data_IF_596029483413
#
_entry.id   IF_596029483413
#
_cell.length_a   1.000
_cell.length_b   1.000
_cell.length_c   1.000
_cell.angle_alpha   90.00
_cell.angle_beta   90.00
_cell.angle_gamma   90.00
#
_symmetry.space_group_name_H-M   'P 1'
#
loop_
_entity.id
_entity.type
_entity.pdbx_description
1 polymer ?
#
# COMPACT_ATOMS: atom_id res chain seq x y z
N UNK A 1 6.77 -9.87 2.94
CA UNK A 1 5.72 -10.14 2.68
C UNK A 1 5.09 -11.39 3.21
N UNK A 2 4.26 -11.58 4.15
CA UNK A 2 3.53 -13.08 4.85
C UNK A 2 2.35 -13.10 4.89
N UNK A 3 1.48 -12.47 3.87
CA UNK A 3 0.54 -12.66 3.86
C UNK A 3 -0.69 -13.68 3.74
N UNK A 4 0.12 -15.20 4.16
CA UNK A 4 -0.23 -16.46 4.14
C UNK A 4 -0.30 -16.98 5.19
N UNK A 5 0.36 -16.01 6.05
CA UNK A 5 0.30 -16.33 7.68
C UNK A 5 -0.73 -16.56 8.24
N UNK A 6 -1.34 -17.44 9.13
CA UNK A 6 -2.62 -16.80 9.47
C UNK A 6 -2.49 -15.96 10.63
N UNK A 7 -1.82 -14.88 11.46
CA UNK A 7 -1.99 -13.62 12.04
C UNK A 7 -2.38 -13.04 11.16
N UNK A 8 -1.60 -12.75 9.55
CA UNK A 8 -2.05 -11.58 9.17
C UNK A 8 -3.09 -11.43 8.41
N UNK A 9 -3.39 -12.88 8.30
CA UNK A 9 -4.76 -13.36 7.11
C UNK A 9 -6.04 -12.84 8.01
N UNK A 10 -5.55 -13.48 9.62
CA UNK A 10 -6.81 -13.09 10.79
C UNK A 10 -6.93 -11.62 10.72
N UNK A 11 -6.19 -11.14 11.03
CA UNK A 11 -6.03 -9.58 11.38
C UNK A 11 -6.74 -8.65 10.15
N UNK A 12 -6.58 -9.24 8.72
CA UNK A 12 -7.19 -8.61 7.69
C UNK A 12 -8.72 -8.61 7.35
N UNK A 13 -8.93 -10.48 7.59
CA UNK A 13 -10.16 -10.47 7.73
C UNK A 13 -11.22 -9.21 9.19
N UNK A 14 -10.16 -9.23 10.33
CA UNK A 14 -10.80 -8.37 11.66
C UNK A 14 -10.78 -7.02 10.89
N UNK A 15 -10.02 -6.44 10.33
CA UNK A 15 -10.35 -4.77 9.75
C UNK A 15 -11.58 -4.41 9.20
N UNK A 16 -11.66 -5.78 7.85
CA UNK A 16 -13.22 -5.20 7.32
C UNK A 16 -14.20 -4.90 7.91
N UNK A 17 -15.16 -4.15 7.79
CA UNK A 17 -15.96 -3.81 8.23
C UNK A 17 -17.41 -4.63 7.39
N UNK A 18 -18.41 -4.56 8.17
CA UNK A 18 -19.36 -5.40 7.95
C UNK A 18 -20.09 -5.14 6.62
N UNK A 19 -19.72 -3.30 6.54
CA UNK A 19 -20.84 -3.00 5.29
C UNK A 19 -19.76 -3.29 4.17
N UNK A 20 -18.46 -3.46 4.53
CA UNK A 20 -17.63 -3.82 3.11
C UNK A 20 -17.48 -5.01 2.92
N UNK A 21 -17.86 -5.63 3.87
CA UNK A 21 -17.71 -7.70 3.32
C UNK A 21 -18.40 -8.28 2.22
N UNK A 22 -18.03 -9.03 2.20
CA UNK A 22 -18.35 -10.07 0.06
C UNK A 22 -16.96 -9.97 -0.11
N UNK A 23 -17.32 -9.85 -1.59
CA UNK A 23 -16.61 -10.11 -2.50
C UNK A 23 -15.19 -8.93 -2.57
N UNK A 24 -13.95 -9.46 -3.01
CA UNK A 24 -12.96 -7.88 -3.12
C UNK A 24 -13.55 -6.68 -3.60
N UNK A 25 -13.78 -5.66 -2.76
CA UNK A 25 -13.82 -4.20 -3.27
C UNK A 25 -12.83 -3.39 -2.22
N UNK A 26 -12.68 -1.98 -3.41
CA UNK A 26 -12.09 -0.93 -2.75
C UNK A 26 -12.24 -0.21 -1.49
N UNK A 27 -13.59 -0.72 -0.79
CA UNK A 27 -13.85 0.01 0.69
C UNK A 27 -13.33 -1.42 1.46
N UNK A 28 -12.96 -2.15 1.44
CA UNK A 28 -12.15 -3.43 2.69
C UNK A 28 -10.88 -2.56 2.42
N UNK A 29 -10.06 -2.31 1.44
CA UNK A 29 -8.89 -1.63 1.52
C UNK A 29 -8.72 -0.56 2.16
N UNK A 30 -9.81 0.30 2.05
CA UNK A 30 -10.11 1.45 2.99
C UNK A 30 -10.27 1.52 4.01
N UNK A 31 -10.82 0.18 5.00
CA UNK A 31 -10.99 -0.12 6.01
C UNK A 31 -9.82 -0.64 6.91
N UNK A 32 -8.87 -1.46 6.39
CA UNK A 32 -7.97 -2.04 6.73
C UNK A 32 -6.82 -0.72 6.72
N UNK A 33 -6.38 0.56 5.75
CA UNK A 33 -5.68 1.19 5.88
C UNK A 33 -6.10 2.29 6.79
N UNK A 34 -7.33 2.72 6.79
CA UNK A 34 -7.43 3.53 8.37
C UNK A 34 -7.06 2.93 9.28
N UNK A 35 -7.97 1.35 9.81
CA UNK A 35 -7.95 1.31 11.04
C UNK A 35 -6.37 0.92 11.17
N UNK A 36 -5.19 0.69 10.65
CA UNK A 36 -4.38 0.61 10.72
C UNK A 36 -3.09 1.97 10.95
N UNK A 37 -3.60 2.94 10.31
CA UNK A 37 -3.00 4.09 10.31
C UNK A 37 -3.76 4.99 11.46
N UNK A 38 -4.84 4.58 11.78
CA UNK A 38 -5.04 5.14 13.24
C UNK A 38 -4.32 4.99 14.62
N UNK A 39 -3.89 3.63 14.74
CA UNK A 39 -3.55 2.55 15.80
C UNK A 39 -2.02 2.76 14.98
N UNK A 40 -1.35 3.06 14.55
CA UNK A 40 0.59 3.14 13.72
C UNK A 40 1.06 3.80 14.85
N UNK A 41 2.16 3.27 15.21
CA UNK A 41 2.92 3.92 16.23
C UNK A 41 4.11 4.23 15.43
N UNK A 42 4.44 5.03 14.88
CA UNK A 42 6.29 5.84 14.49
C UNK A 42 7.15 5.30 15.17
N UNK A 43 8.04 4.43 14.25
CA UNK A 43 9.30 4.12 15.39
C UNK A 43 10.03 4.26 14.50
N UNK A 44 11.77 5.00 14.37
CA UNK A 44 12.69 4.44 13.42
C UNK A 44 13.18 3.20 13.68
N UNK A 45 13.86 2.45 12.83
CA UNK A 45 15.18 1.40 13.16
C UNK A 45 16.48 2.24 14.04
N UNK A 46 16.70 1.02 14.77
CA UNK A 46 17.84 1.62 15.47
C UNK A 46 19.44 1.77 14.37
N UNK A 47 20.11 2.58 14.76
CA UNK A 47 20.97 3.23 14.22
C UNK A 47 21.74 1.80 13.54
N UNK A 48 22.43 1.88 12.29
CA UNK A 48 22.98 1.06 11.80
C UNK A 48 22.60 -0.47 10.93
N UNK A 49 21.01 -0.32 10.89
CA UNK A 49 20.08 -1.79 10.58
C UNK A 49 18.96 -1.41 10.04
N UNK A 50 18.56 -2.02 8.90
CA UNK A 50 17.08 -1.57 8.22
C UNK A 50 16.74 -3.20 8.91
N UNK A 51 15.66 -3.26 9.43
CA UNK A 51 15.12 -4.55 9.91
C UNK A 51 13.80 -4.88 8.98
N UNK A 52 13.39 -5.28 7.97
CA UNK A 52 12.24 -5.39 7.04
C UNK A 52 11.24 -6.37 8.48
N UNK A 53 10.45 -6.10 8.99
CA UNK A 53 9.26 -6.91 9.64
C UNK A 53 8.52 -7.58 8.93
N UNK A 54 7.95 -8.82 9.11
CA UNK A 54 6.91 -9.43 8.81
C UNK A 54 5.96 -9.13 9.11
N UNK A 55 4.44 -8.79 8.19
CA UNK A 55 3.43 -8.41 8.59
C UNK A 55 3.13 -8.84 10.19
N UNK A 56 3.28 -9.89 10.30
CA UNK A 56 2.93 -10.91 11.40
C UNK A 56 3.05 -10.47 12.53
N UNK A 57 4.61 -10.51 12.73
CA UNK A 57 5.33 -9.61 13.51
C UNK A 57 4.92 -8.07 14.49
N UNK A 58 5.34 -7.48 13.11
CA UNK A 58 4.15 -5.91 13.40
C UNK A 58 3.14 -5.83 14.01
N UNK A 59 1.90 -7.08 13.65
CA UNK A 59 0.61 -7.07 14.23
C UNK A 59 0.82 -7.38 15.88
N UNK A 60 1.67 -8.02 15.84
CA UNK A 60 2.17 -8.62 17.02
C UNK A 60 2.70 -8.07 17.78
N UNK A 61 3.31 -7.38 17.63
CA UNK A 61 4.40 -5.67 18.14
C UNK A 61 3.02 -4.80 18.61
N UNK A 62 2.53 -4.87 18.01
CA UNK A 62 1.16 -4.05 18.39
C UNK A 62 1.00 -2.13 17.41
N UNK A 63 1.35 -2.48 15.94
CA UNK A 63 1.41 -2.01 14.65
C UNK A 63 2.35 -0.45 14.80
N UNK A 64 3.82 -1.00 15.03
CA UNK A 64 4.75 -0.34 16.05
C UNK A 64 5.79 -0.50 14.75
N UNK A 65 6.66 0.14 13.73
CA UNK A 65 7.25 0.66 12.71
C UNK A 65 7.95 1.69 12.01
N UNK A 66 8.49 1.46 11.31
CA UNK A 66 8.86 2.52 9.99
C UNK A 66 8.11 2.65 9.20
N UNK A 67 8.66 3.20 7.67
CA UNK A 67 7.71 3.30 6.50
C UNK A 67 7.76 2.01 5.61
N UNK A 68 9.25 1.15 5.97
CA UNK A 68 8.82 -0.13 5.20
C UNK A 68 7.86 -1.17 5.98
N UNK A 69 8.25 -1.27 7.60
CA UNK A 69 7.03 -2.13 8.09
C UNK A 69 6.05 -1.63 7.87
N UNK A 70 5.24 -0.48 7.21
CA UNK A 70 3.83 -0.05 7.62
C UNK A 70 4.13 -0.62 6.02
N UNK A 71 4.51 -0.71 5.03
CA UNK A 71 4.12 -0.89 3.74
C UNK A 71 4.23 -2.51 3.35
N UNK A 72 5.22 -3.01 4.00
CA UNK A 72 5.26 -4.68 4.63
C UNK A 72 3.69 -5.01 4.73
N UNK A 73 3.35 -4.64 6.32
CA UNK A 73 2.09 -5.08 6.90
C UNK A 73 1.00 -4.79 5.86
N UNK A 74 0.39 -3.35 5.12
CA UNK A 74 -0.70 -2.90 3.98
C UNK A 74 -0.34 -3.99 3.03
N UNK A 75 0.90 -4.02 2.56
CA UNK A 75 0.62 -4.87 1.38
C UNK A 75 0.67 -6.31 1.55
N UNK A 76 0.34 -6.75 2.67
CA UNK A 76 0.47 -8.11 2.99
C UNK A 76 -1.09 -8.13 3.58
N UNK A 77 -1.74 -7.46 3.94
CA UNK A 77 -3.55 -7.40 4.03
C UNK A 77 -4.20 -7.34 3.45
N UNK A 78 -3.70 -6.64 1.75
CA UNK A 78 -4.11 -6.40 0.49
C UNK A 78 -3.96 -7.66 0.12
N UNK A 79 -3.08 -8.62 0.08
CA UNK A 79 -2.87 -9.59 -0.86
C UNK A 79 -3.16 -10.95 0.51
N UNK A 80 -3.57 -10.90 1.83
CA UNK A 80 -4.27 -12.04 2.61
C UNK A 80 -5.83 -11.84 2.13
N UNK A 81 -6.72 -10.80 1.30
CA UNK A 81 -8.23 -10.53 1.34
C UNK A 81 -8.00 -10.91 -0.60
N UNK A 82 -7.19 -11.01 -1.01
CA UNK A 82 -7.07 -11.40 -2.50
C UNK A 82 -7.40 -10.51 -3.89
N UNK A 83 -6.16 -9.42 -3.06
CA UNK A 83 -5.72 -7.89 -3.90
C UNK A 83 -4.61 -7.82 -4.09
N UNK A 84 -3.82 -7.35 -5.29
CA UNK A 84 -2.81 -7.25 -5.32
C UNK A 84 -2.27 -6.26 -5.61
N UNK A 85 -1.22 -6.51 -4.32
CA UNK A 85 0.08 -5.46 -4.33
C UNK A 85 1.23 -5.20 -4.31
N UNK A 86 1.99 -4.51 -4.11
CA UNK A 86 3.35 -4.25 -4.40
C UNK A 86 4.22 -2.81 -3.46
N UNK A 87 5.46 -3.32 -3.22
CA UNK A 87 6.17 -2.00 -1.99
C UNK A 87 6.68 -1.39 -3.11
N UNK A 88 7.33 -0.10 -2.98
CA UNK A 88 7.79 1.01 -3.72
C UNK A 88 8.72 1.37 -2.86
N UNK A 89 10.22 1.18 -3.22
CA UNK A 89 11.10 2.10 -2.32
C UNK A 89 11.79 3.21 -3.31
N UNK A 90 11.47 4.34 -2.58
CA UNK A 90 12.13 5.74 -3.50
C UNK A 90 12.94 6.38 -2.65
N UNK A 91 13.85 7.65 -3.40
CA UNK A 91 14.85 8.02 -2.49
C UNK A 91 14.15 9.24 -2.73
N UNK A 92 14.19 10.75 -2.07
CA UNK A 92 14.07 11.87 -2.22
C UNK A 92 15.67 12.24 -2.94
N UNK A 93 15.06 13.89 -3.34
CA UNK A 93 16.50 14.82 -3.58
C UNK A 93 17.29 14.87 -2.49
N UNK A 94 16.68 15.17 -1.40
CA UNK A 94 18.37 15.28 -0.13
C UNK A 94 18.98 13.60 0.46
N UNK A 95 18.53 12.49 -0.41
CA UNK A 95 18.84 11.44 -0.08
C UNK A 95 18.08 10.43 1.68
N UNK A 96 17.27 10.80 1.24
CA UNK A 96 16.39 10.42 2.40
C UNK A 96 15.45 8.84 1.69
N UNK A 97 15.47 7.70 2.27
CA UNK A 97 14.81 6.48 1.93
C UNK A 97 13.28 6.65 2.22
N UNK A 98 12.51 6.03 1.44
CA UNK A 98 11.06 5.92 1.94
C UNK A 98 10.38 4.69 0.98
N UNK A 99 9.60 3.81 2.36
CA UNK A 99 8.94 2.87 1.22
C UNK A 99 7.40 2.88 1.71
N UNK A 100 6.66 2.52 0.65
CA UNK A 100 5.29 2.59 0.68
C UNK A 100 4.22 1.52 -0.07
N UNK A 101 3.19 1.22 0.37
CA UNK A 101 2.67 -0.03 -0.66
C UNK A 101 1.68 0.84 -1.57
N UNK A 102 1.35 -0.22 -2.84
CA UNK A 102 0.48 0.37 -3.53
C UNK A 102 -0.55 -0.90 -3.79
N UNK A 103 -1.47 -0.75 -4.32
CA UNK A 103 -2.49 -1.81 -4.58
C UNK A 103 -3.09 -1.85 -5.94
N UNK A 104 -2.87 -2.82 -6.67
CA UNK A 104 -3.43 -2.46 -8.20
C UNK A 104 -4.98 -2.33 -7.92
N UNK A 105 -5.70 -1.78 -8.72
CA UNK A 105 -7.10 -1.03 -8.81
C UNK A 105 -7.72 -1.62 -10.19
N UNK A 106 -7.41 -1.64 -11.27
CA UNK A 106 -7.78 -1.92 -12.52
C UNK A 106 -6.82 -1.90 -13.57
N UNK A 107 -6.70 -2.57 -14.87
CA UNK A 107 -6.83 -1.64 -16.40
C UNK A 107 -7.03 -1.24 -17.33
N UNK A 108 -8.52 -1.43 -16.94
CA UNK A 108 -9.60 0.17 -17.14
C UNK A 108 -9.59 1.55 -16.93
N UNK A 109 -9.92 1.99 -17.23
CA UNK A 109 -9.30 3.63 -16.66
C UNK A 109 -11.05 4.47 -16.36
N UNK A 110 -12.13 3.23 -17.36
CA UNK A 110 -13.29 3.87 -16.50
C UNK A 110 -13.68 3.22 -15.15
N UNK A 111 -13.09 2.20 -15.01
CA UNK A 111 -13.08 1.29 -13.39
C UNK A 111 -12.03 2.34 -12.72
N UNK A 112 -10.80 2.65 -13.21
CA UNK A 112 -10.10 3.31 -12.26
C UNK A 112 -11.36 4.78 -12.12
N UNK A 113 -11.55 5.49 -12.49
CA UNK A 113 -11.96 6.86 -12.42
C UNK A 113 -13.10 6.27 -11.76
N UNK A 114 -14.06 5.80 -11.72
CA UNK A 114 -15.04 5.43 -10.83
C UNK A 114 -14.64 5.30 -9.21
N UNK A 115 -13.62 4.39 -9.08
CA UNK A 115 -13.34 4.00 -7.71
C UNK A 115 -12.23 5.01 -7.24
N UNK A 116 -11.66 5.98 -8.18
CA UNK A 116 -11.27 7.44 -7.46
C UNK A 116 -12.62 8.51 -6.90
N UNK A 117 -14.02 8.26 -7.36
CA UNK A 117 -14.62 9.02 -7.28
C UNK A 117 -15.31 8.60 -5.93
N UNK A 118 -15.45 7.30 -6.17
CA UNK A 118 -15.78 6.57 -4.56
C UNK A 118 -15.09 6.57 -3.45
N UNK A 119 -13.59 6.56 -3.41
CA UNK A 119 -12.53 6.94 -2.63
C UNK A 119 -12.49 8.37 -2.00
N UNK A 120 -12.53 9.60 -3.27
CA UNK A 120 -12.80 10.88 -2.51
C UNK A 120 -13.96 11.19 -2.26
N UNK A 121 -15.44 10.73 -2.64
CA UNK A 121 -16.35 10.89 -1.49
C UNK A 121 -16.32 10.40 -0.46
N UNK A 122 -15.56 9.00 -0.18
CA UNK A 122 -15.57 8.55 0.91
C UNK A 122 -14.54 9.56 2.23
N UNK A 123 -13.61 10.31 1.79
CA UNK A 123 -12.39 10.85 2.47
C UNK A 123 -12.59 12.24 2.15
N UNK A 124 -13.81 12.87 1.46
CA UNK A 124 -14.33 14.51 1.34
C UNK A 124 -13.03 15.25 0.75
N UNK A 125 -12.06 14.67 -0.19
CA UNK A 125 -10.54 14.72 -1.05
C UNK A 125 -11.31 15.33 -2.87
N UNK A 126 -10.29 16.06 -2.82
CA UNK A 126 -10.25 16.69 -4.17
C UNK A 126 -9.58 15.70 -4.95
N UNK A 127 -8.30 15.02 -4.69
CA UNK A 127 -7.87 14.31 -5.55
C UNK A 127 -7.78 12.96 -4.78
N UNK A 128 -7.32 11.62 -6.14
CA UNK A 128 -6.61 10.31 -5.67
C UNK A 128 -5.98 9.88 -6.55
N UNK A 129 -4.73 9.68 -5.75
CA UNK A 129 -3.53 9.64 -6.67
C UNK A 129 -3.27 7.97 -6.38
N UNK A 130 -2.78 7.48 -7.80
CA UNK A 130 -2.26 6.39 -8.40
C UNK A 130 -1.60 6.82 -9.37
N UNK A 131 -0.53 5.28 -9.60
CA UNK A 131 0.28 5.28 -10.35
C UNK A 131 0.11 4.82 -11.96
N UNK A 132 0.44 5.00 -12.84
CA UNK A 132 0.36 3.77 -14.10
C UNK A 132 1.64 2.93 -14.75
N UNK A 133 1.26 2.02 -14.71
CA UNK A 133 2.52 1.40 -15.39
C UNK A 133 1.97 1.04 -17.02
N UNK A 134 2.78 0.80 -17.96
CA UNK A 134 2.84 0.48 -18.72
C UNK A 134 3.36 -0.87 -19.54
N UNK A 135 2.67 -2.09 -19.24
CA UNK A 135 3.31 -3.06 -19.67
C UNK A 135 4.00 -4.09 -21.26
N UNK A 136 4.94 -4.80 -20.80
CA UNK A 136 5.00 -4.90 -22.61
C UNK A 136 4.03 -5.51 -23.49
N UNK A 137 2.96 -5.86 -23.92
CA UNK A 137 1.70 -6.13 -23.96
C UNK A 137 1.15 -4.46 -24.37
N UNK A 138 1.74 -3.48 -24.34
CA UNK A 138 1.18 -2.08 -24.22
C UNK A 138 -0.42 -1.61 -23.51
N UNK A 139 -0.49 -2.97 -22.40
CA UNK A 139 -1.85 -2.70 -21.49
C UNK A 139 -1.26 -1.75 -20.46
N UNK A 140 -2.06 -1.03 -19.94
CA UNK A 140 -1.73 0.08 -18.59
C UNK A 140 -2.78 -0.97 -17.52
N UNK A 141 -1.80 -0.51 -16.51
CA UNK A 141 -2.29 -0.61 -15.25
C UNK A 141 -1.85 0.60 -13.97
N UNK A 142 -2.98 0.55 -12.96
CA UNK A 142 -3.37 1.15 -12.66
C UNK A 142 -3.36 0.58 -10.88
N UNK A 143 -2.26 1.88 -9.94
CA UNK A 143 -2.12 1.15 -8.97
C UNK A 143 -2.07 2.56 -7.58
N UNK A 144 -2.88 2.77 -6.83
CA UNK A 144 -3.39 3.44 -5.98
C UNK A 144 -2.22 3.30 -4.94
N UNK A 145 -2.06 4.21 -4.20
CA UNK A 145 -1.18 4.97 -3.24
C UNK A 145 -1.95 4.34 -2.27
N UNK A 146 -0.91 3.69 -1.06
CA UNK A 146 -1.39 3.35 0.33
C UNK A 146 -0.30 3.73 1.55
N UNK A 147 0.71 4.82 1.10
CA UNK A 147 1.80 5.39 2.18
C UNK A 147 1.48 5.90 3.23
N UNK A 148 1.52 5.29 4.40
CA UNK A 148 1.20 5.82 5.69
C UNK A 148 1.11 7.39 6.05
N UNK A 149 1.81 8.28 5.51
CA UNK A 149 2.35 9.61 5.72
C UNK A 149 0.71 10.49 4.40
N UNK A 150 0.21 9.24 3.72
CA UNK A 150 -0.87 9.81 2.87
C UNK A 150 -2.19 10.24 4.12
N UNK A 151 -2.94 10.97 4.17
CA UNK A 151 -4.53 11.61 4.73
C UNK A 151 -5.35 10.28 4.86
N UNK A 152 -5.16 9.64 3.63
CA UNK A 152 -6.17 8.43 3.02
C UNK A 152 -5.28 7.60 2.05
N UNK A 153 -5.98 6.70 1.56
CA UNK A 153 -5.95 5.69 0.13
C UNK A 153 -6.12 6.51 -0.97
N UNK A 154 -5.06 6.67 -1.58
CA UNK A 154 -4.87 7.24 -2.65
C UNK A 154 -4.05 8.69 -2.32
N UNK A 155 -3.81 9.05 -1.23
CA UNK A 155 -3.04 10.62 -0.87
C UNK A 155 -2.23 10.73 -1.89
N UNK A 156 -1.73 11.66 -1.64
CA UNK A 156 0.05 12.28 -2.21
C UNK A 156 0.85 11.40 -2.38
N UNK A 157 1.71 11.57 -3.25
CA UNK A 157 3.14 10.53 -3.20
C UNK A 157 4.38 11.18 -2.58
N UNK A 158 4.54 9.91 -2.01
CA UNK A 158 6.15 10.64 -1.17
C UNK A 158 6.71 11.75 -3.13
N UNK A 159 7.68 12.51 -2.37
CA UNK A 159 8.56 13.73 -3.34
C UNK A 159 9.77 12.58 -3.66
N UNK A 160 9.91 12.03 -4.56
CA UNK A 160 10.98 11.11 -4.72
C UNK A 160 12.33 11.40 -6.28
N UNK A 161 13.46 11.27 -6.18
CA UNK A 161 14.11 11.25 -7.75
C UNK A 161 13.93 11.34 -9.10
N UNK A 162 12.23 10.49 -9.25
CA UNK A 162 11.97 9.52 -10.50
C UNK A 162 12.49 8.22 -10.35
N UNK A 163 12.99 7.69 -9.45
CA UNK A 163 13.88 6.64 -9.64
C UNK A 163 13.14 5.44 -8.56
N UNK A 164 12.55 4.49 -8.65
CA UNK A 164 11.90 4.18 -7.81
C UNK A 164 11.55 2.26 -8.04
N UNK A 165 12.11 1.69 -6.91
CA UNK A 165 11.90 -0.05 -7.24
C UNK A 165 10.78 0.02 -6.58
N UNK A 166 9.97 -1.26 -7.30
CA UNK A 166 8.51 -2.27 -6.78
C UNK A 166 9.25 -3.37 -6.54
N UNK A 167 8.84 -4.25 -5.59
CA UNK A 167 8.38 -5.05 -4.85
C UNK A 167 7.68 -5.71 -4.99
N UNK A 168 7.59 -6.89 -5.44
CA UNK A 168 6.12 -7.81 -5.45
C UNK A 168 6.07 -9.36 -4.76
N UNK A 169 4.94 -9.38 -4.16
CA UNK A 169 5.23 -10.57 -3.09
C UNK A 169 5.74 -11.86 -3.82
N UNK A 170 5.61 -12.75 -5.16
CA UNK A 170 6.22 -13.16 -5.50
C UNK A 170 7.81 -13.52 -5.27
N UNK A 171 8.74 -12.55 -5.22
CA UNK A 171 9.91 -12.00 -5.13
C UNK A 171 10.36 -11.48 -5.81
N UNK A 172 9.89 -11.05 -7.49
CA UNK A 172 10.02 -10.32 -8.38
C UNK A 172 10.01 -8.18 -7.74
N UNK A 173 11.03 -8.27 -8.99
CA UNK A 173 11.48 -6.45 -8.26
C UNK A 173 11.57 -5.73 -10.11
N UNK A 174 10.96 -4.90 -9.91
CA UNK A 174 11.37 -3.90 -11.38
C UNK A 174 11.52 -2.42 -11.10
N UNK A 175 12.42 -1.61 -11.69
CA UNK A 175 13.06 -0.06 -11.36
C UNK A 175 11.89 0.28 -12.61
N UNK A 176 11.29 0.90 -11.73
CA UNK A 176 10.23 2.62 -12.17
C UNK A 176 10.76 3.64 -12.56
N UNK A 177 11.19 4.06 -13.75
CA UNK A 177 11.48 5.33 -13.49
C UNK A 177 10.14 6.47 -14.34
N UNK A 178 9.97 7.11 -13.21
CA UNK A 178 9.23 8.43 -13.68
C UNK A 178 9.81 9.40 -14.97
N UNK A 179 9.28 9.83 -15.61
CA UNK A 179 9.82 10.61 -16.73
C UNK A 179 9.11 11.91 -16.53
#
# INVERSE_FOLDING_TARGET
>A
MDYRNPTTRDYALKLVNKKSAGNYNIDQICDMWEKVNDKWTYVNDPQGGDYFSPASRTINLGLKGDCDDFAILIASLVEAIGGASRIKSAQSPDGGGHAYAEVYISDDKKKVDSLCKDIAQRYHCHSVHYSTDLEPNGKKTYWLNLDWSAKHPGGPYYKDTGSVVAYYPDGRWKKITHR
#
